data_IF_171038671355
#
_entry.id   IF_171038671355
#
_cell.length_a   1.000
_cell.length_b   1.000
_cell.length_c   1.000
_cell.angle_alpha   90.00
_cell.angle_beta   90.00
_cell.angle_gamma   90.00
#
_symmetry.space_group_name_H-M   'P 1'
#
loop_
_entity.id
_entity.type
_entity.pdbx_description
1 polymer ?
#
# COMPACT_ATOMS: atom_id res chain seq x y z
N UNK A 1 12.92 -1.43 11.25
CA UNK A 1 11.57 -2.12 11.61
C UNK A 1 12.00 -2.53 12.76
N UNK A 2 11.01 -2.13 14.21
CA UNK A 2 11.31 -2.99 15.30
C UNK A 2 10.15 -4.09 14.80
N UNK A 3 11.50 -4.89 14.76
CA UNK A 3 11.09 -6.62 14.72
C UNK A 3 9.66 -7.51 15.69
N UNK A 4 9.07 -6.94 14.93
CA UNK A 4 7.63 -7.61 15.72
C UNK A 4 6.53 -8.57 14.50
N UNK A 5 6.88 -9.35 14.25
CA UNK A 5 5.97 -9.92 12.52
C UNK A 5 4.61 -10.29 12.90
N UNK A 6 3.74 -10.18 14.15
CA UNK A 6 2.59 -10.33 14.21
C UNK A 6 2.05 -8.66 14.13
N UNK A 7 2.47 -7.73 14.95
CA UNK A 7 1.94 -6.19 14.68
C UNK A 7 2.48 -5.97 13.54
N UNK A 8 4.03 -6.30 12.23
CA UNK A 8 3.91 -5.81 11.37
C UNK A 8 3.29 -6.29 10.09
N UNK A 9 3.19 -7.08 10.57
CA UNK A 9 1.61 -8.54 9.61
C UNK A 9 0.44 -7.25 9.65
N UNK A 10 -0.47 -7.06 10.50
CA UNK A 10 -1.42 -6.26 11.40
C UNK A 10 -1.15 -4.66 10.65
N UNK A 11 -0.04 -4.23 11.02
CA UNK A 11 0.16 -2.78 10.22
C UNK A 11 0.31 -2.91 8.93
N UNK A 12 1.21 -3.59 7.69
CA UNK A 12 0.80 -3.79 6.20
C UNK A 12 -0.80 -4.13 5.99
N UNK A 13 -1.55 -4.97 6.34
CA UNK A 13 -2.54 -5.03 6.44
C UNK A 13 -3.93 -3.91 6.55
N UNK A 14 -3.54 -2.94 7.22
CA UNK A 14 -4.48 -1.71 7.84
C UNK A 14 -3.98 -1.00 6.93
N UNK A 15 -2.28 -0.58 6.83
CA UNK A 15 -1.98 0.40 5.94
C UNK A 15 -2.85 -0.11 4.23
N UNK A 16 -2.36 -1.04 4.13
CA UNK A 16 -2.92 -1.30 2.62
C UNK A 16 -4.41 -1.45 2.38
N UNK A 17 -4.89 -1.42 3.41
CA UNK A 17 -6.37 -1.74 3.67
C UNK A 17 -7.11 -0.75 3.39
N UNK A 18 -6.34 0.63 4.32
CA UNK A 18 -6.79 2.06 3.71
C UNK A 18 -6.21 2.69 2.78
N UNK A 19 -5.19 2.11 1.94
CA UNK A 19 -4.67 2.63 0.62
C UNK A 19 -5.74 2.53 -0.92
N UNK A 20 -6.30 0.85 -0.31
CA UNK A 20 -6.89 0.86 -1.60
C UNK A 20 -8.87 0.95 -1.56
N UNK A 21 -9.10 1.12 0.17
CA UNK A 21 -10.42 1.56 -0.24
C UNK A 21 -10.72 2.82 -0.16
N UNK A 22 -9.93 3.82 -0.01
CA UNK A 22 -10.00 5.12 0.02
C UNK A 22 -9.82 5.33 -2.06
N UNK A 23 -9.03 4.60 -2.42
CA UNK A 23 -8.07 4.74 -3.77
C UNK A 23 -9.71 4.17 -4.63
N UNK A 24 -10.48 3.36 -4.14
CA UNK A 24 -11.71 2.83 -4.94
C UNK A 24 -13.11 3.89 -4.91
N UNK A 25 -12.93 4.33 -3.99
CA UNK A 25 -13.84 5.66 -3.46
C UNK A 25 -13.92 6.94 -4.13
N UNK A 26 -12.66 7.01 -4.48
CA UNK A 26 -12.02 8.37 -4.90
C UNK A 26 -11.70 8.13 -6.68
N UNK A 27 -11.39 7.23 -7.03
CA UNK A 27 -11.69 6.93 -8.56
C UNK A 27 -12.84 6.91 -9.26
N UNK A 28 -14.09 6.67 -8.37
CA UNK A 28 -15.55 6.64 -8.80
C UNK A 28 -15.79 7.82 -8.76
N UNK A 29 -15.47 8.75 -8.19
CA UNK A 29 -16.27 10.13 -7.67
C UNK A 29 -16.40 11.04 -9.13
N UNK A 30 -17.48 11.57 -9.34
CA UNK A 30 -18.54 12.17 -10.66
C UNK A 30 -18.71 13.10 -10.14
N UNK A 31 -18.40 14.36 -10.86
CA UNK A 31 -19.38 16.20 -10.36
C UNK A 31 -20.74 15.63 -10.85
N UNK A 32 -21.60 15.60 -9.89
CA UNK A 32 -22.98 15.96 -9.98
C UNK A 32 -23.43 17.11 -10.67
N UNK A 33 -23.39 16.96 -11.91
CA UNK A 33 -23.87 17.68 -13.20
C UNK A 33 -24.56 16.89 -14.27
N UNK A 34 -25.33 17.48 -14.98
CA UNK A 34 -26.37 17.10 -16.12
C UNK A 34 -25.60 15.72 -16.67
N UNK A 35 -24.35 16.07 -17.20
CA UNK A 35 -23.09 15.01 -17.47
C UNK A 35 -22.34 13.96 -16.72
N UNK A 36 -22.65 13.84 -15.30
CA UNK A 36 -22.06 13.27 -14.50
C UNK A 36 -20.60 13.21 -14.91
N UNK A 37 -20.11 14.29 -15.25
CA UNK A 37 -18.47 14.05 -15.43
C UNK A 37 -17.41 13.97 -14.49
N UNK A 38 -16.61 12.23 -15.20
CA UNK A 38 -15.62 11.94 -14.18
C UNK A 38 -14.96 13.05 -13.55
N UNK A 39 -14.67 12.77 -12.29
CA UNK A 39 -13.32 13.75 -11.67
C UNK A 39 -12.05 13.25 -12.05
N UNK A 40 -11.44 12.76 -13.17
CA UNK A 40 -11.22 12.60 -14.23
C UNK A 40 -9.90 13.82 -14.00
N UNK A 41 -9.03 13.68 -12.59
CA UNK A 41 -8.16 14.65 -12.62
C UNK A 41 -7.05 14.35 -13.01
N UNK A 42 -6.57 14.71 -14.28
CA UNK A 42 -5.54 13.97 -15.34
C UNK A 42 -4.17 13.62 -14.24
N UNK A 43 -3.34 14.75 -13.87
CA UNK A 43 -1.97 14.61 -12.77
C UNK A 43 -3.00 14.97 -11.82
N UNK A 44 -4.17 15.76 -11.30
CA UNK A 44 -4.28 15.72 -10.27
C UNK A 44 -5.11 14.91 -9.21
N UNK A 45 -5.63 13.61 -9.99
CA UNK A 45 -6.17 12.71 -9.16
C UNK A 45 -5.19 11.97 -8.55
N UNK A 46 -3.58 12.18 -8.76
CA UNK A 46 -2.75 11.70 -7.85
C UNK A 46 -2.60 11.73 -6.99
N UNK A 47 -2.95 13.63 -6.72
CA UNK A 47 -2.52 14.29 -5.52
C UNK A 47 -3.16 13.52 -4.33
N UNK A 48 -4.19 13.60 -4.35
CA UNK A 48 -5.17 12.61 -3.03
C UNK A 48 -4.54 11.54 -2.54
N UNK A 49 -4.02 10.74 -3.65
CA UNK A 49 -3.26 9.44 -3.41
C UNK A 49 -1.82 9.72 -2.69
N UNK A 50 -1.42 10.59 -3.35
CA UNK A 50 0.26 10.91 -2.43
C UNK A 50 0.25 11.16 -1.32
N UNK A 51 -1.09 12.04 -1.17
CA UNK A 51 -2.00 12.74 0.59
C UNK A 51 -1.61 11.55 1.10
N UNK A 52 -2.39 10.59 0.79
CA UNK A 52 -2.84 9.43 2.05
C UNK A 52 -1.54 8.50 1.86
N UNK A 53 -0.43 8.23 0.91
CA UNK A 53 1.01 7.47 1.25
C UNK A 53 1.31 8.45 1.96
N UNK A 54 1.76 9.57 1.78
CA UNK A 54 2.12 10.31 3.22
C UNK A 54 1.82 10.40 4.09
N UNK A 55 0.67 10.35 4.81
CA UNK A 55 -0.46 10.35 6.04
C UNK A 55 0.16 8.64 6.74
N UNK A 56 0.06 7.94 6.10
CA UNK A 56 -0.13 6.17 6.02
C UNK A 56 1.64 6.37 6.60
N UNK A 57 2.54 7.14 5.74
CA UNK A 57 4.10 6.52 6.42
C UNK A 57 4.28 7.17 7.42
N UNK A 58 3.79 8.33 7.79
CA UNK A 58 3.47 9.11 9.08
C UNK A 58 2.94 8.35 10.14
N UNK A 59 1.79 7.66 9.65
CA UNK A 59 1.48 6.88 11.28
C UNK A 59 2.01 5.70 11.47
N UNK A 60 2.72 5.32 10.38
CA UNK A 60 2.93 3.54 10.84
C UNK A 60 4.17 3.08 10.05
N UNK A 61 4.92 4.22 9.43
CA UNK A 61 6.34 3.91 8.95
C UNK A 61 7.45 3.82 10.38
N UNK A 62 7.20 3.90 11.34
CA UNK A 62 8.11 3.48 12.14
C UNK A 62 7.86 1.83 12.37
N UNK A 63 7.21 1.41 12.64
CA UNK A 63 6.92 -0.16 12.66
C UNK A 63 7.21 -0.93 11.27
N UNK A 64 6.80 -0.36 10.15
CA UNK A 64 7.32 -1.26 8.60
C UNK A 64 7.98 -1.04 7.74
N UNK A 65 8.11 0.52 8.01
CA UNK A 65 8.73 1.06 6.68
C UNK A 65 7.37 1.36 5.71
N UNK A 66 6.56 1.14 5.65
CA UNK A 66 5.23 1.62 5.20
C UNK A 66 4.87 0.71 3.39
N UNK A 67 5.57 -0.63 3.48
CA UNK A 67 5.89 -1.36 2.31
C UNK A 67 4.47 -1.15 1.23
N UNK A 68 3.22 -2.09 2.03
CA UNK A 68 1.90 -1.08 1.60
C UNK A 68 1.78 -1.57 -0.31
N UNK A 69 2.44 -2.74 -0.49
CA UNK A 69 2.82 -2.90 -1.88
C UNK A 69 3.68 -3.93 -1.74
N UNK A 70 3.36 -4.94 -2.52
CA UNK A 70 4.66 -6.24 -2.15
C UNK A 70 5.57 -5.89 -3.50
N UNK A 71 5.31 -5.10 -4.65
CA UNK A 71 6.35 -4.93 -5.19
C UNK A 71 7.68 -3.63 -4.85
N UNK A 72 6.83 -2.79 -4.06
CA UNK A 72 7.52 -1.95 -3.25
C UNK A 72 9.03 -2.69 -2.75
N UNK A 73 8.20 -3.63 -2.32
CA UNK A 73 9.48 -4.31 -1.12
C UNK A 73 10.08 -5.87 -1.97
N UNK A 74 9.10 -6.33 -2.88
CA UNK A 74 9.88 -7.54 -3.76
C UNK A 74 11.42 -7.53 -4.72
N UNK A 75 10.60 -6.01 -5.35
CA UNK A 75 11.80 -5.84 -6.24
C UNK A 75 12.99 -5.28 -5.79
N UNK A 76 13.14 -4.38 -5.20
CA UNK A 76 14.50 -3.85 -4.67
C UNK A 76 15.19 -5.07 -3.31
N UNK A 77 14.42 -5.93 -3.20
CA UNK A 77 14.88 -7.01 -2.21
C UNK A 77 15.69 -8.21 -3.01
N UNK A 78 15.29 -8.11 -4.18
CA UNK A 78 15.87 -9.37 -5.52
C UNK A 78 17.12 -8.67 -6.13
N UNK A 79 16.74 -7.04 -6.26
CA UNK A 79 17.63 -6.70 -6.51
C UNK A 79 19.34 -6.51 -5.67
N UNK A 80 18.77 -6.48 -4.38
CA UNK A 80 20.19 -6.77 -3.45
C UNK A 80 20.52 -7.85 -3.34
N UNK A 81 19.55 -8.56 -3.78
CA UNK A 81 19.98 -10.29 -3.03
C UNK A 81 21.31 -10.86 -4.68
N UNK A 82 20.91 -9.62 -5.59
CA UNK A 82 21.65 -10.54 -6.63
C UNK A 82 22.67 -9.50 -7.04
N UNK A 83 22.86 -7.87 -6.75
CA UNK A 83 24.37 -7.14 -6.77
C UNK A 83 25.43 -7.12 -6.01
N UNK A 84 26.59 -7.43 -6.44
CA UNK A 84 27.84 -7.42 -5.76
C UNK A 84 27.69 -6.34 -5.06
N UNK A 85 27.43 -5.83 -3.97
CA UNK A 85 27.70 -5.07 -3.23
C UNK A 85 28.28 -4.56 -2.13
N UNK A 86 29.50 -4.12 -1.96
CA UNK A 86 30.66 -4.40 -0.99
C UNK A 86 30.20 -4.13 0.54
N UNK A 87 30.10 -5.27 1.33
CA UNK A 87 29.72 -4.73 2.77
C UNK A 87 28.03 -5.27 3.09
N UNK A 88 27.73 -5.89 2.03
CA UNK A 88 26.03 -5.73 2.00
C UNK A 88 25.76 -6.98 3.38
N UNK A 89 24.51 -6.24 4.07
CA UNK A 89 24.06 -7.55 4.94
C UNK A 89 23.33 -8.29 4.57
N UNK A 90 22.51 -9.28 5.24
CA UNK A 90 21.75 -10.18 4.67
C UNK A 90 20.21 -9.41 4.11
N UNK A 91 19.68 -10.34 2.98
CA UNK A 91 18.41 -9.44 2.04
C UNK A 91 17.04 -10.09 2.66
N UNK A 92 17.21 -10.24 4.26
CA UNK A 92 16.21 -10.39 5.12
C UNK A 92 14.96 -11.10 4.47
N UNK A 93 15.46 -12.68 3.88
CA UNK A 93 14.09 -12.85 3.11
C UNK A 93 13.10 -14.00 4.54
N UNK A 94 13.83 -14.08 6.03
CA UNK A 94 12.65 -14.33 6.71
C UNK A 94 11.62 -13.23 7.33
N UNK A 95 12.00 -12.24 6.90
CA UNK A 95 10.86 -11.10 6.92
C UNK A 95 9.77 -10.90 5.77
N UNK A 96 10.75 -11.20 4.28
CA UNK A 96 9.96 -10.53 3.29
C UNK A 96 8.30 -11.58 3.15
N UNK A 97 7.93 -12.17 3.73
CA UNK A 97 6.65 -12.82 3.70
C UNK A 97 5.33 -11.76 4.38
N UNK A 98 5.93 -10.87 5.12
CA UNK A 98 5.29 -9.57 5.72
C UNK A 98 4.72 -8.54 4.82
N UNK A 99 5.69 -7.76 4.19
CA UNK A 99 5.23 -7.05 3.12
C UNK A 99 5.02 -7.37 1.89
N UNK A 100 4.98 -9.09 1.43
CA UNK A 100 4.37 -9.37 0.04
C UNK A 100 2.55 -9.75 0.53
N UNK A 101 2.32 -10.69 1.95
CA UNK A 101 1.06 -11.08 2.16
C UNK A 101 0.41 -10.48 2.95
N UNK A 102 1.01 -8.73 3.49
CA UNK A 102 0.06 -8.24 4.32
C UNK A 102 -0.64 -7.11 3.48
N UNK A 103 0.54 -6.89 2.61
CA UNK A 103 -0.82 -6.20 1.61
C UNK A 103 -1.91 -6.80 0.39
N UNK A 104 -1.37 -7.92 0.14
CA UNK A 104 -2.36 -8.88 -0.63
C UNK A 104 -3.59 -9.13 0.19
N UNK A 105 -3.63 -9.11 1.53
CA UNK A 105 -4.52 -9.62 2.76
C UNK A 105 -5.72 -8.13 2.83
N UNK A 106 -4.69 -7.03 3.03
CA UNK A 106 -4.91 -5.65 3.26
C UNK A 106 -5.99 -5.39 1.83
N UNK A 107 -5.51 -5.38 0.71
CA UNK A 107 -6.33 -4.93 -1.00
C UNK A 107 -7.25 -5.55 -1.06
N UNK A 108 -7.73 -6.78 -0.34
CA UNK A 108 -8.40 -8.33 -0.70
C UNK A 108 -9.42 -7.39 0.51
N UNK A 109 -9.64 -7.37 1.42
CA UNK A 109 -10.57 -6.87 2.41
C UNK A 109 -11.29 -5.59 2.08
N UNK A 110 -10.35 -4.80 1.76
CA UNK A 110 -10.69 -3.43 1.16
C UNK A 110 -11.58 -3.67 -0.13
N UNK A 111 -11.13 -4.58 -0.91
CA UNK A 111 -11.96 -4.33 -2.23
C UNK A 111 -13.25 -5.37 -1.83
N UNK A 112 -13.23 -6.17 -0.87
CA UNK A 112 -14.45 -6.97 -0.70
C UNK A 112 -15.43 -6.33 0.27
N UNK A 113 -14.89 -5.55 1.34
CA UNK A 113 -15.75 -4.55 1.90
C UNK A 113 -16.40 -3.54 0.93
N UNK A 114 -15.49 -3.01 -0.03
CA UNK A 114 -16.40 -1.98 -1.24
C UNK A 114 -17.10 -2.89 -1.48
N UNK A 115 -17.05 -3.86 -2.41
CA UNK A 115 -18.04 -4.73 -3.38
C UNK A 115 -19.51 -4.77 -2.15
N UNK A 116 -19.14 -5.30 -1.10
CA UNK A 116 -20.40 -5.34 -0.39
C UNK A 116 -21.38 -3.50 0.35
N UNK A 117 -20.16 -2.94 0.32
CA UNK A 117 -20.99 -1.53 0.74
C UNK A 117 -21.42 -0.41 -0.23
N UNK A 118 -20.86 -1.03 -1.35
CA UNK A 118 -20.65 -0.04 -2.61
C UNK A 118 -21.72 -0.37 -3.92
N UNK A 119 -22.34 -1.54 -3.46
CA UNK A 119 -23.86 -2.01 -4.44
C UNK A 119 -24.81 -1.17 -4.11
#
# INVERSE_FOLDING_TARGET
AIRNLKNNFLSEVIGTFVLIFVILYITGAKIEDANQTPIGLGSVGALPVAFLVWVIGMALGGTTGYAINPARDLGPRIVHQLLPISGKGSSDWSYAWVPIFGPIAGAALAAGLYFLVGN
#
